data_IF_599275223822
#
_entry.id   IF_599275223822
#
_cell.length_a   1.000
_cell.length_b   1.000
_cell.length_c   1.000
_cell.angle_alpha   90.00
_cell.angle_beta   90.00
_cell.angle_gamma   90.00
#
_symmetry.space_group_name_H-M   'P 1'
#
loop_
_entity.id
_entity.type
_entity.pdbx_description
1 polymer ?
#
# COMPACT_ATOMS: atom_id res chain seq x y z
N UNK A 1 -0.60 -14.56 -1.20
CA UNK A 1 -0.59 -13.30 -1.31
C UNK A 1 -1.55 -12.69 0.41
N UNK A 2 -0.11 -12.48 1.23
CA UNK A 2 -1.18 -11.91 2.48
C UNK A 2 -1.31 -10.55 3.16
N UNK A 3 -2.58 -9.83 2.66
CA UNK A 3 -3.00 -8.37 2.78
C UNK A 3 -3.41 -8.12 4.57
N UNK A 4 -2.77 -7.11 4.76
CA UNK A 4 -3.65 -6.95 5.93
C UNK A 4 -4.35 -5.54 5.76
N UNK A 5 -5.49 -5.36 6.78
CA UNK A 5 -6.94 -4.64 6.38
C UNK A 5 -6.93 -4.23 7.82
N UNK A 6 -7.04 -3.04 7.92
CA UNK A 6 -7.11 -2.00 9.05
C UNK A 6 -8.17 -2.10 9.76
N UNK A 7 -9.39 -2.76 8.96
CA UNK A 7 -11.25 -2.57 9.56
C UNK A 7 -11.00 -4.16 10.38
N UNK A 8 -10.13 -4.92 10.16
CA UNK A 8 -9.63 -6.14 11.31
C UNK A 8 -9.25 -6.04 12.28
N UNK A 9 -8.88 -4.66 12.75
CA UNK A 9 -8.15 -4.54 14.09
C UNK A 9 -9.06 -5.02 15.44
N UNK A 10 -8.45 -5.62 16.23
CA UNK A 10 -9.26 -5.99 17.13
C UNK A 10 -7.93 -5.98 18.61
N UNK A 11 -8.19 -4.38 19.21
CA UNK A 11 -7.52 -4.06 20.47
C UNK A 11 -6.22 -3.42 19.59
N UNK A 12 -4.79 -4.35 20.90
CA UNK A 12 -3.68 -4.32 20.78
C UNK A 12 -3.06 -4.73 19.45
N UNK A 13 -3.45 -6.03 18.73
CA UNK A 13 -3.14 -7.12 18.06
C UNK A 13 -4.01 -6.68 16.59
N UNK A 14 -3.04 -6.53 15.71
CA UNK A 14 -3.28 -7.03 14.44
C UNK A 14 -3.27 -8.63 13.81
N UNK A 15 -5.19 -8.42 13.13
CA UNK A 15 -5.00 -9.55 12.46
C UNK A 15 -4.81 -9.28 10.91
N UNK A 16 -3.85 -10.49 10.61
CA UNK A 16 -3.49 -10.61 9.12
C UNK A 16 -4.65 -11.12 8.62
N UNK A 17 -4.94 -10.74 7.81
CA UNK A 17 -6.06 -11.91 6.83
C UNK A 17 -5.19 -12.12 5.22
N UNK A 18 -5.89 -13.02 5.29
CA UNK A 18 -5.09 -13.73 3.97
C UNK A 18 -6.22 -13.28 2.96
N UNK A 19 -6.28 -12.36 1.73
CA UNK A 19 -7.00 -11.75 1.21
C UNK A 19 -6.68 -12.71 -0.45
N UNK A 20 -7.44 -13.74 -0.66
CA UNK A 20 -6.88 -13.81 -1.97
C UNK A 20 -7.33 -12.95 -3.77
N UNK A 21 -6.64 -13.34 -4.46
CA UNK A 21 -7.22 -12.51 -5.83
C UNK A 21 -8.83 -12.61 -5.83
N UNK A 22 -9.02 -14.14 -5.46
CA UNK A 22 -11.09 -13.91 -6.03
C UNK A 22 -11.83 -13.50 -4.64
N UNK A 23 -11.28 -13.13 -3.88
CA UNK A 23 -11.67 -12.04 -2.62
C UNK A 23 -12.12 -11.07 -3.34
N UNK A 24 -11.04 -10.45 -3.90
CA UNK A 24 -11.35 -8.83 -4.29
C UNK A 24 -11.99 -8.97 -5.49
N UNK A 25 -11.51 -10.15 -6.52
CA UNK A 25 -12.56 -10.28 -7.76
C UNK A 25 -13.94 -10.22 -7.57
N UNK A 26 -14.21 -11.18 -6.87
CA UNK A 26 -16.05 -10.82 -5.92
C UNK A 26 -16.16 -10.13 -5.47
N UNK A 27 -15.66 -9.03 -5.22
CA UNK A 27 -16.01 -7.45 -4.50
C UNK A 27 -16.56 -6.44 -5.70
N UNK A 28 -15.66 -6.60 -6.84
CA UNK A 28 -15.65 -5.79 -8.17
C UNK A 28 -14.76 -4.78 -8.13
N UNK A 29 -13.89 -4.91 -7.18
CA UNK A 29 -13.23 -3.42 -7.02
C UNK A 29 -11.69 -3.87 -7.46
N UNK A 30 -11.56 -2.66 -8.63
CA UNK A 30 -10.50 -2.81 -9.63
C UNK A 30 -9.37 -1.90 -8.61
N UNK A 31 -8.28 -2.69 -8.86
CA UNK A 31 -7.39 -1.83 -7.76
C UNK A 31 -6.23 -1.19 -8.96
N UNK A 32 -5.90 0.19 -9.02
CA UNK A 32 -4.77 0.63 -9.43
C UNK A 32 -3.47 1.48 -8.68
N UNK A 33 -2.74 0.59 -9.53
CA UNK A 33 -1.39 1.05 -9.26
C UNK A 33 -0.79 2.88 -9.39
N UNK A 34 0.09 2.80 -8.48
CA UNK A 34 0.99 3.94 -8.56
C UNK A 34 2.33 3.35 -8.12
N UNK A 35 2.90 3.99 -9.38
CA UNK A 35 4.35 3.62 -9.14
C UNK A 35 4.86 4.79 -9.46
N UNK A 36 5.39 5.92 -8.49
CA UNK A 36 5.77 6.81 -8.60
C UNK A 36 7.01 7.10 -7.29
N UNK A 37 8.25 8.28 -8.54
CA UNK A 37 9.89 8.19 -7.56
C UNK A 37 9.03 9.57 -6.37
N UNK A 38 8.42 9.83 -5.87
CA UNK A 38 8.07 11.21 -5.40
C UNK A 38 7.27 11.44 -4.48
N UNK A 39 7.00 11.42 -3.18
CA UNK A 39 5.76 11.42 -2.37
C UNK A 39 4.46 12.25 -2.95
N UNK A 40 5.36 13.74 -3.42
CA UNK A 40 4.01 14.57 -4.29
C UNK A 40 3.70 13.83 -5.52
N UNK A 41 4.30 13.58 -6.14
CA UNK A 41 4.08 12.68 -7.39
C UNK A 41 2.53 11.52 -7.32
N UNK A 42 2.95 10.99 -6.17
CA UNK A 42 1.88 10.00 -5.85
C UNK A 42 0.85 10.22 -5.08
N UNK A 43 0.65 11.65 -4.28
CA UNK A 43 -0.47 12.20 -3.84
C UNK A 43 -0.93 12.63 -5.09
N UNK A 44 -0.63 13.09 -6.11
CA UNK A 44 -1.49 13.78 -6.85
C UNK A 44 -2.12 12.89 -8.29
N UNK A 45 -1.60 11.85 -8.17
CA UNK A 45 -1.97 10.95 -8.71
C UNK A 45 -2.88 9.99 -8.64
N UNK A 46 -3.06 9.89 -7.01
CA UNK A 46 -3.80 9.58 -6.25
C UNK A 46 -5.00 9.41 -6.45
N UNK A 47 -5.19 11.26 -6.03
CA UNK A 47 -6.19 12.25 -6.26
C UNK A 47 -6.81 12.21 -7.31
N UNK A 48 -6.13 12.29 -8.65
CA UNK A 48 -6.57 12.44 -10.03
C UNK A 48 -7.52 10.91 -10.95
N UNK A 49 -6.67 9.68 -9.83
CA UNK A 49 -7.29 8.20 -9.87
C UNK A 49 -8.67 8.07 -9.41
N UNK A 50 -8.65 8.76 -8.28
CA UNK A 50 -10.02 8.69 -7.60
C UNK A 50 -10.84 9.62 -8.37
N UNK A 51 -10.90 10.74 -8.53
CA UNK A 51 -11.68 12.06 -9.38
C UNK A 51 -12.22 11.03 -10.72
N UNK A 52 -11.60 10.06 -11.31
CA UNK A 52 -11.83 8.74 -12.48
C UNK A 52 -13.01 8.11 -12.21
N UNK A 53 -12.76 7.27 -10.92
CA UNK A 53 -13.57 6.46 -10.14
C UNK A 53 -12.93 5.67 -9.81
N UNK A 54 -11.51 5.30 -9.27
CA UNK A 54 -11.15 4.66 -8.92
C UNK A 54 -11.30 4.34 -7.22
N UNK A 55 -11.52 3.30 -6.60
CA UNK A 55 -11.66 2.85 -5.46
C UNK A 55 -11.13 2.67 -4.42
N UNK A 56 -10.06 2.10 -4.80
CA UNK A 56 -8.43 1.29 -4.26
C UNK A 56 -7.43 1.71 -5.25
N UNK A 57 -6.35 2.07 -4.48
CA UNK A 57 -5.02 2.42 -4.86
C UNK A 57 -4.12 1.37 -4.15
N UNK A 58 -2.78 1.17 -5.61
CA UNK A 58 -1.85 0.71 -4.76
C UNK A 58 -0.59 1.49 -4.56
N UNK A 59 -0.30 2.13 -3.54
CA UNK A 59 1.13 2.62 -3.77
C UNK A 59 2.45 1.55 -3.33
N UNK A 60 2.79 2.10 -4.41
CA UNK A 60 4.50 1.01 -4.83
C UNK A 60 5.40 1.84 -4.11
N UNK A 61 5.65 1.55 -2.70
CA UNK A 61 6.90 2.29 -1.99
C UNK A 61 8.05 1.64 -2.09
N UNK A 62 8.46 0.92 -3.00
CA UNK A 62 9.57 0.41 -3.89
C UNK A 62 10.11 1.00 -4.79
N UNK A 63 9.21 2.07 -5.36
CA UNK A 63 9.41 3.59 -6.68
C UNK A 63 9.76 4.66 -5.86
N UNK A 64 9.78 4.58 -4.75
CA UNK A 64 9.76 6.08 -3.91
C UNK A 64 11.02 5.86 -4.05
N UNK A 65 12.26 7.11 -4.41
CA UNK A 65 13.92 7.29 -4.45
C UNK A 65 14.15 8.07 -2.88
N UNK A 66 13.51 8.38 -1.72
CA UNK A 66 14.00 8.87 -1.17
C UNK A 66 13.07 8.48 0.45
N UNK A 67 13.80 8.24 1.68
CA UNK A 67 12.52 7.98 2.78
C UNK A 67 11.39 8.19 2.48
N UNK A 68 10.88 7.22 2.85
CA UNK A 68 9.37 7.29 2.47
C UNK A 68 8.44 7.92 3.91
N UNK A 69 7.68 9.26 3.49
CA UNK A 69 7.52 9.50 4.46
C UNK A 69 5.67 9.09 4.91
N UNK A 70 5.44 8.23 5.41
CA UNK A 70 3.97 7.17 4.93
C UNK A 70 2.85 8.17 5.50
N UNK A 71 3.23 9.32 6.79
CA UNK A 71 1.56 9.82 7.23
C UNK A 71 1.62 10.80 6.14
N UNK A 72 2.27 11.61 5.36
CA UNK A 72 2.22 12.64 3.84
C UNK A 72 1.71 11.56 2.94
N UNK A 73 1.53 10.17 2.46
CA UNK A 73 1.18 9.50 1.92
C UNK A 73 -0.58 9.49 2.11
N UNK A 74 -0.50 9.10 3.46
CA UNK A 74 -1.79 8.55 4.33
C UNK A 74 -2.91 9.93 4.68
N UNK A 75 -2.34 10.89 4.30
CA UNK A 75 -3.22 12.20 5.08
C UNK A 75 -3.91 12.47 3.97
N UNK A 76 -4.94 12.69 4.65
CA UNK A 76 -6.56 13.15 3.97
C UNK A 76 -6.44 12.58 2.39
N UNK A 77 -6.32 11.27 2.88
CA UNK A 77 -6.25 9.98 1.44
C UNK A 77 -7.85 10.33 1.16
N UNK A 78 -7.74 10.13 -0.52
CA UNK A 78 -9.43 10.69 -1.02
C UNK A 78 -9.98 8.95 -1.36
N UNK A 79 -8.87 7.69 -0.71
CA UNK A 79 -9.78 6.10 -1.04
C UNK A 79 -8.67 5.26 0.06
N UNK A 80 -9.32 4.54 0.11
CA UNK A 80 -8.47 3.58 0.50
C UNK A 80 -7.12 2.91 -0.15
N UNK A 81 -6.05 2.79 0.20
CA UNK A 81 -4.59 2.13 -0.11
C UNK A 81 -4.70 0.92 0.19
N UNK A 82 -4.36 0.34 -0.72
CA UNK A 82 -2.84 -0.69 -0.35
C UNK A 82 -1.37 -0.34 -0.46
N UNK A 83 -0.31 -0.92 0.56
CA UNK A 83 0.81 -0.39 0.40
C UNK A 83 1.92 -1.73 -0.31
N UNK A 84 2.66 -1.55 -1.22
CA UNK A 84 3.12 -2.41 -1.66
C UNK A 84 4.67 -2.06 -1.60
N UNK A 85 5.70 -2.87 -1.26
CA UNK A 85 6.96 -2.72 -1.03
C UNK A 85 7.60 -3.97 -1.52
N UNK A 86 7.73 -4.20 -3.31
CA UNK A 86 7.75 -5.60 -3.82
C UNK A 86 9.61 -5.62 -3.98
N UNK A 87 10.34 -6.29 -3.50
CA UNK A 87 11.74 -7.14 -3.91
C UNK A 87 12.25 -7.22 -5.65
N UNK A 88 13.37 -6.40 -5.42
CA UNK A 88 13.87 -6.69 -6.96
C UNK A 88 13.85 -7.92 -7.64
N UNK A 89 13.98 -9.13 -6.83
CA UNK A 89 13.66 -11.01 -7.29
C UNK A 89 12.47 -10.98 -7.72
N UNK A 90 11.57 -9.94 -7.19
CA UNK A 90 9.83 -10.22 -7.56
C UNK A 90 9.46 -9.29 -8.29
N UNK A 91 10.30 -8.68 -9.29
CA UNK A 91 10.23 -7.89 -10.23
C UNK A 91 9.85 -5.97 -9.69
N UNK A 92 10.27 -6.12 -8.24
CA UNK A 92 10.17 -4.73 -7.60
C UNK A 92 10.87 -3.84 -8.04
N UNK A 93 11.11 -2.68 -7.16
CA UNK A 93 12.62 -1.84 -7.20
C UNK A 93 13.07 -1.46 -6.11
N UNK A 94 12.74 -2.37 -4.89
CA UNK A 94 13.43 -1.65 -3.30
C UNK A 94 14.86 -2.29 -3.77
N UNK A 95 15.52 -1.27 -3.21
CA UNK A 95 16.91 -1.50 -3.23
C UNK A 95 17.75 -1.69 -1.66
N UNK A 96 16.75 -1.95 -0.87
CA UNK A 96 17.26 -1.53 0.79
C UNK A 96 17.81 -3.44 0.98
N UNK A 97 17.60 -3.31 2.13
CA UNK A 97 17.80 -4.89 2.67
C UNK A 97 16.24 -5.24 3.10
N UNK A 98 16.11 -6.72 3.24
CA UNK A 98 15.01 -7.48 3.10
C UNK A 98 14.61 -6.89 5.20
N UNK A 99 15.20 -6.96 5.97
CA UNK A 99 14.82 -5.76 7.05
C UNK A 99 14.57 -4.75 7.15
N UNK A 100 14.59 -3.96 6.40
CA UNK A 100 14.26 -2.54 6.21
C UNK A 100 13.07 -2.50 5.40
N UNK A 101 12.98 -3.59 4.79
CA UNK A 101 11.54 -3.35 3.72
C UNK A 101 10.11 -3.78 4.74
N UNK A 102 10.64 -4.86 5.29
CA UNK A 102 9.75 -5.46 6.60
C UNK A 102 9.64 -4.35 7.74
N UNK A 103 10.42 -3.75 8.26
CA UNK A 103 10.44 -2.46 9.25
C UNK A 103 9.30 -1.41 8.37
N UNK A 104 9.53 -1.27 7.19
CA UNK A 104 8.72 0.00 6.45
C UNK A 104 7.06 -0.57 6.28
N UNK A 105 7.40 -2.03 6.03
CA UNK A 105 5.59 -2.33 5.75
C UNK A 105 5.00 -2.32 7.33
N UNK A 106 5.56 -3.21 7.87
CA UNK A 106 5.49 -2.53 9.49
C UNK A 106 5.01 -0.80 9.77
N UNK A 107 5.65 -0.54 9.87
CA UNK A 107 5.47 1.02 9.96
C UNK A 107 4.12 1.48 9.53
N UNK A 108 3.85 1.09 8.23
CA UNK A 108 2.36 1.46 7.19
C UNK A 108 1.52 0.88 7.87
N UNK A 109 1.29 -0.50 8.22
CA UNK A 109 0.75 -0.85 9.82
C UNK A 109 -0.13 0.09 10.70
N UNK A 110 1.09 0.52 11.31
CA UNK A 110 1.38 1.49 12.47
C UNK A 110 0.72 3.15 12.22
N UNK A 111 0.78 3.35 10.88
CA UNK A 111 0.22 4.88 10.37
C UNK A 111 -1.14 4.99 9.77
N UNK A 112 -1.77 3.24 9.50
CA UNK A 112 -2.96 3.24 10.06
C UNK A 112 -3.77 2.60 8.30
N UNK A 113 -2.32 2.49 7.59
CA UNK A 113 -2.80 2.04 5.77
C UNK A 113 -4.00 1.10 5.97
N UNK A 114 -5.43 1.00 5.09
CA UNK A 114 -5.68 -0.25 4.84
C UNK A 114 -5.60 -1.21 4.36
N UNK A 115 -4.77 -1.84 3.60
CA UNK A 115 -4.12 -2.69 3.28
C UNK A 115 -2.58 -2.89 2.96
N UNK A 116 -2.13 -3.74 3.40
CA UNK A 116 -0.64 -4.59 2.90
C UNK A 116 -0.31 -5.49 2.04
N UNK A 117 0.10 -5.30 1.10
CA UNK A 117 0.43 -6.75 0.62
C UNK A 117 1.99 -7.23 0.92
N UNK A 118 1.88 -8.42 1.09
CA UNK A 118 2.67 -9.11 2.03
C UNK A 118 3.04 -10.57 1.15
N UNK A 119 4.31 -10.53 0.66
CA UNK A 119 5.19 -11.24 -0.33
C UNK A 119 5.40 -12.02 0.41
#
# INVERSE_FOLDING_TARGET
>A
MVRYNRDKFVGEKYEVLVVTEADVELSSVICVSIGRGRHKQVIAEHRHLVEQGARLVEMRLDYIRRNVTLQRLLKDRPSPVVMTCRRQQDGGKWEGTEENRIILLRAAIVAGVDYIDLE
#
